data_IF_777376280841
#
_entry.id   IF_777376280841
#
_cell.length_a   1.000
_cell.length_b   1.000
_cell.length_c   1.000
_cell.angle_alpha   90.00
_cell.angle_beta   90.00
_cell.angle_gamma   90.00
#
_symmetry.space_group_name_H-M   'P 1'
#
loop_
_entity.id
_entity.type
_entity.pdbx_description
1 polymer ?
#
# COMPACT_ATOMS: atom_id res chain seq x y z
N UNK A 1 16.78 -3.93 4.75
CA UNK A 1 15.71 -3.46 3.96
C UNK A 1 16.25 -3.29 2.28
N UNK A 2 16.68 -2.07 2.00
CA UNK A 2 16.96 -2.02 0.15
C UNK A 2 18.19 -3.87 0.32
N UNK A 3 19.30 -3.76 0.78
CA UNK A 3 19.81 -4.76 0.39
C UNK A 3 19.17 -6.26 0.78
N UNK A 4 18.15 -6.40 1.60
CA UNK A 4 17.16 -7.50 1.63
C UNK A 4 16.00 -7.62 1.03
N UNK A 5 15.55 -6.42 0.33
CA UNK A 5 14.52 -6.64 -1.09
C UNK A 5 15.47 -7.14 -2.10
N UNK A 6 16.59 -6.90 -2.18
CA UNK A 6 17.82 -7.10 -3.09
C UNK A 6 17.83 -9.05 -3.02
N UNK A 7 18.57 -9.20 -2.25
CA UNK A 7 18.10 -10.32 -1.49
C UNK A 7 17.30 -11.73 -1.81
N UNK A 8 15.92 -10.96 -1.73
CA UNK A 8 15.02 -12.06 -1.65
C UNK A 8 14.57 -11.52 -3.09
N UNK A 9 15.45 -11.25 -3.90
CA UNK A 9 15.18 -11.03 -5.30
C UNK A 9 13.96 -10.32 -5.82
N UNK A 10 13.82 -9.40 -5.27
CA UNK A 10 12.46 -8.37 -5.29
C UNK A 10 12.86 -6.90 -6.11
N UNK A 11 14.15 -6.79 -5.68
CA UNK A 11 14.83 -5.43 -6.63
C UNK A 11 15.74 -6.37 -7.46
N UNK A 12 15.80 -6.44 -8.84
CA UNK A 12 16.71 -6.55 -9.69
C UNK A 12 17.65 -5.88 -10.54
N UNK A 13 18.61 -4.67 -10.12
CA UNK A 13 19.49 -4.02 -11.10
C UNK A 13 20.65 -4.49 -11.07
N UNK A 14 21.42 -4.05 -12.18
CA UNK A 14 22.51 -4.81 -12.81
C UNK A 14 23.33 -3.72 -12.82
N UNK A 15 23.44 -2.65 -12.24
CA UNK A 15 24.01 -1.63 -11.91
C UNK A 15 24.55 -1.13 -10.43
N UNK A 16 25.50 -1.29 -9.94
CA UNK A 16 26.22 -0.64 -8.09
C UNK A 16 25.63 0.57 -8.47
N UNK A 17 26.35 1.38 -9.45
CA UNK A 17 26.32 3.12 -9.12
C UNK A 17 24.46 3.38 -8.93
N UNK A 18 23.37 2.88 -9.87
CA UNK A 18 22.22 2.74 -9.25
C UNK A 18 22.00 2.62 -8.08
N UNK A 19 22.49 1.67 -7.39
CA UNK A 19 21.99 0.47 -5.76
C UNK A 19 22.26 1.81 -5.02
N UNK A 20 23.46 2.72 -4.80
CA UNK A 20 23.95 3.57 -4.48
C UNK A 20 23.41 4.95 -4.45
N UNK A 21 22.87 5.44 -5.71
CA UNK A 21 22.18 6.39 -6.05
C UNK A 21 20.74 6.28 -5.39
N UNK A 22 19.84 5.00 -5.09
CA UNK A 22 18.68 5.04 -4.78
C UNK A 22 18.94 4.58 -3.04
N UNK A 23 20.26 4.24 -2.59
CA UNK A 23 20.32 4.58 -0.92
C UNK A 23 20.66 5.94 -0.40
N UNK A 24 21.24 6.56 -1.43
CA UNK A 24 21.62 7.75 -1.03
C UNK A 24 19.98 8.88 -1.49
N UNK A 25 19.32 8.81 -1.94
CA UNK A 25 17.89 9.54 -2.46
C UNK A 25 16.87 8.96 -1.01
N UNK A 26 16.92 7.38 -1.08
CA UNK A 26 16.00 6.77 -0.11
C UNK A 26 16.42 7.17 1.72
N UNK A 27 17.96 7.63 1.94
CA UNK A 27 18.00 7.79 2.95
C UNK A 27 17.97 9.29 3.43
N UNK A 28 18.35 10.15 2.47
CA UNK A 28 18.36 11.63 2.35
C UNK A 28 16.93 12.23 2.53
N UNK A 29 15.82 11.34 1.84
CA UNK A 29 14.26 11.66 1.74
C UNK A 29 13.56 11.49 2.83
N UNK A 30 14.36 10.24 3.50
CA UNK A 30 13.40 9.48 4.42
C UNK A 30 13.22 10.37 5.32
N UNK A 31 13.84 11.56 6.28
CA UNK A 31 13.46 12.03 6.98
C UNK A 31 13.38 11.37 8.45
N UNK A 32 13.70 10.09 8.22
CA UNK A 32 13.17 9.18 9.99
C UNK A 32 11.54 8.66 9.81
N UNK A 33 11.30 8.82 8.12
CA UNK A 33 9.77 7.88 7.95
C UNK A 33 10.07 6.54 7.15
N UNK A 34 10.32 5.09 8.20
CA UNK A 34 10.65 4.02 7.44
C UNK A 34 9.46 3.73 6.49
N UNK A 35 8.23 4.48 7.03
CA UNK A 35 6.97 4.05 5.88
C UNK A 35 7.21 4.51 4.39
N UNK A 36 7.59 5.44 5.05
CA UNK A 36 7.85 5.95 3.07
C UNK A 36 9.02 5.41 2.37
N UNK A 37 9.91 5.14 2.64
CA UNK A 37 11.18 3.88 2.13
C UNK A 37 10.62 2.54 1.74
N UNK A 38 9.51 2.62 2.79
CA UNK A 38 8.98 1.17 2.36
C UNK A 38 8.18 0.90 0.89
N UNK A 39 7.03 2.00 0.92
CA UNK A 39 6.21 2.77 0.05
C UNK A 39 7.23 2.34 -1.39
N UNK A 40 8.07 3.74 -1.13
CA UNK A 40 9.17 3.53 -2.51
C UNK A 40 9.88 2.43 -2.94
N UNK A 41 10.32 1.14 -1.86
CA UNK A 41 10.71 0.01 -2.45
C UNK A 41 9.44 -0.75 -3.43
N UNK A 42 8.58 -0.32 -2.97
CA UNK A 42 7.43 -1.41 -3.70
C UNK A 42 7.56 -0.83 -4.98
N UNK A 43 6.97 0.48 -5.46
CA UNK A 43 7.49 1.21 -6.48
C UNK A 43 8.12 1.08 -7.88
N UNK A 44 9.58 0.90 -6.65
CA UNK A 44 11.10 0.68 -7.53
C UNK A 44 10.88 -0.90 -8.16
N UNK A 45 10.49 -1.56 -6.99
CA UNK A 45 10.56 -2.97 -7.56
C UNK A 45 9.68 -3.77 -8.21
N UNK A 46 8.58 -2.50 -8.71
CA UNK A 46 7.98 -3.15 -9.99
C UNK A 46 8.16 -2.41 -11.35
N UNK A 47 9.64 -1.75 -11.57
CA UNK A 47 10.13 -1.33 -12.68
C UNK A 47 10.59 -2.65 -13.21
N UNK A 48 11.00 -2.30 -14.27
CA UNK A 48 11.45 -3.59 -15.32
C UNK A 48 12.17 -3.41 -15.69
N UNK A 49 13.07 -2.14 -15.74
CA UNK A 49 14.44 -1.87 -16.62
C UNK A 49 15.07 -0.39 -15.31
N UNK A 50 16.38 -0.32 -15.48
CA UNK A 50 17.24 0.74 -15.07
C UNK A 50 17.01 1.49 -14.89
N UNK A 51 16.69 2.40 -16.06
CA UNK A 51 16.08 3.30 -16.93
C UNK A 51 14.32 3.92 -16.43
N UNK A 52 13.63 2.79 -16.02
CA UNK A 52 12.28 2.79 -15.83
C UNK A 52 12.70 2.97 -14.19
N UNK A 53 13.33 2.38 -13.65
CA UNK A 53 14.08 2.98 -11.74
C UNK A 53 14.17 4.13 -11.91
N UNK A 54 15.19 4.57 -12.94
CA UNK A 54 16.02 5.98 -12.70
C UNK A 54 14.54 6.98 -12.88
N UNK A 55 13.94 6.58 -13.87
CA UNK A 55 12.93 8.30 -13.93
C UNK A 55 11.82 7.60 -12.88
N UNK A 56 11.67 6.71 -12.02
CA UNK A 56 10.94 6.34 -10.98
C UNK A 56 11.40 6.87 -9.67
N UNK A 57 13.03 6.94 -9.43
CA UNK A 57 13.83 8.08 -8.80
C UNK A 57 13.74 9.48 -8.80
N UNK A 58 13.57 9.85 -9.66
CA UNK A 58 13.04 11.20 -9.95
C UNK A 58 11.92 11.67 -9.96
N UNK A 59 10.63 10.83 -10.07
CA UNK A 59 9.22 10.85 -9.88
C UNK A 59 8.96 10.96 -8.67
N UNK A 60 9.90 10.49 -7.15
CA UNK A 60 9.40 10.21 -6.04
C UNK A 60 8.44 11.36 -5.27
N UNK A 61 7.86 11.02 -4.35
CA UNK A 61 7.12 11.85 -3.74
C UNK A 61 7.96 12.55 -2.63
N UNK A 62 8.18 13.75 -2.46
CA UNK A 62 9.47 13.93 -1.63
C UNK A 62 8.76 14.36 -0.24
N UNK A 63 7.29 13.68 0.22
CA UNK A 63 6.96 13.49 1.21
C UNK A 63 5.91 12.68 1.28
N UNK A 64 5.73 11.96 2.96
CA UNK A 64 4.46 11.25 2.97
C UNK A 64 2.84 11.68 2.01
N UNK A 65 3.06 13.28 2.46
CA UNK A 65 1.59 13.52 1.66
C UNK A 65 1.62 13.35 0.36
N UNK A 66 2.62 13.59 -0.24
CA UNK A 66 2.61 13.29 -1.73
C UNK A 66 2.60 11.76 -2.22
N UNK A 67 3.05 10.76 -1.08
CA UNK A 67 2.65 9.54 -1.32
C UNK A 67 1.92 8.89 -1.22
N UNK A 68 1.22 9.64 -0.37
CA UNK A 68 -0.43 9.21 -0.41
C UNK A 68 -1.55 10.05 -0.97
N UNK A 69 -0.94 10.59 -1.64
CA UNK A 69 -1.63 11.52 -2.66
C UNK A 69 -1.48 10.71 -4.18
N UNK A 70 -0.67 10.50 -4.55
CA UNK A 70 -0.09 8.94 -5.24
C UNK A 70 -1.33 7.42 -5.41
N UNK A 71 -1.12 7.33 -4.14
CA UNK A 71 -1.74 5.81 -3.21
C UNK A 71 -3.34 6.06 -3.73
N UNK A 72 -3.72 7.10 -3.45
CA UNK A 72 -5.18 7.70 -3.62
C UNK A 72 -5.56 8.09 -4.65
N UNK A 73 -5.18 9.04 -5.50
CA UNK A 73 -4.96 8.82 -6.76
C UNK A 73 -5.07 7.26 -7.20
N UNK A 74 -4.35 6.28 -7.80
CA UNK A 74 -4.26 5.69 -7.90
C UNK A 74 -5.81 4.22 -8.18
N UNK A 75 -6.46 4.69 -6.48
CA UNK A 75 -7.50 3.84 -5.97
C UNK A 75 -8.33 4.52 -6.42
N UNK A 76 -8.85 5.97 -6.58
CA UNK A 76 -9.63 6.63 -7.90
C UNK A 76 -9.93 5.95 -8.98
N UNK A 77 -8.64 6.45 -9.66
CA UNK A 77 -8.40 6.10 -10.95
C UNK A 77 -9.19 4.17 -11.32
N UNK A 78 -8.65 3.69 -10.38
CA UNK A 78 -9.43 2.05 -10.20
C UNK A 78 -10.88 1.77 -9.55
N UNK A 79 -11.66 3.00 -9.55
CA UNK A 79 -13.12 3.29 -9.19
C UNK A 79 -12.93 2.44 -8.03
N UNK A 80 -11.66 2.14 -7.30
CA UNK A 80 -12.31 1.84 -5.81
C UNK A 80 -12.30 2.24 -4.63
N UNK A 81 -12.31 3.98 -4.38
CA UNK A 81 -12.31 4.78 -3.93
C UNK A 81 -13.49 4.64 -2.65
N UNK A 82 -14.56 4.47 -3.22
CA UNK A 82 -15.96 3.84 -2.38
C UNK A 82 -15.52 2.50 -1.22
N UNK A 83 -15.16 1.72 -1.67
CA UNK A 83 -15.09 0.87 -1.37
C UNK A 83 -13.39 1.06 -0.21
N UNK A 84 -12.52 1.69 -0.43
CA UNK A 84 -11.71 1.83 0.48
C UNK A 84 -11.83 2.93 1.14
N UNK A 85 -12.27 4.15 1.00
CA UNK A 85 -13.18 4.87 2.09
C UNK A 85 -14.14 3.63 3.46
N UNK A 86 -14.83 3.18 2.76
CA UNK A 86 -15.12 2.44 3.85
C UNK A 86 -14.42 1.39 5.09
N UNK A 87 -13.32 0.91 4.18
CA UNK A 87 -12.63 -0.10 4.98
C UNK A 87 -11.96 0.82 5.97
N UNK A 88 -11.25 2.62 5.48
CA UNK A 88 -10.67 3.32 6.41
C UNK A 88 -11.07 3.67 7.95
N UNK A 89 -13.04 3.58 7.39
CA UNK A 89 -13.89 3.95 8.37
C UNK A 89 -13.52 3.41 9.04
N UNK A 90 -14.11 2.26 9.27
CA UNK A 90 -14.04 1.16 9.98
C UNK A 90 -12.97 0.63 10.89
N UNK A 91 -11.57 0.72 9.78
CA UNK A 91 -10.24 1.22 10.72
C UNK A 91 -10.48 2.01 11.96
N UNK A 92 -10.36 2.81 11.51
CA UNK A 92 -10.14 4.59 12.30
C UNK A 92 -11.34 4.38 13.38
N UNK A 93 -12.35 3.54 13.41
CA UNK A 93 -13.89 4.06 14.44
C UNK A 93 -13.75 2.42 15.52
N UNK A 94 -13.04 1.63 15.01
CA UNK A 94 -12.81 0.38 15.72
C UNK A 94 -11.96 0.26 16.98
N UNK A 95 -12.60 0.12 18.14
CA UNK A 95 -11.85 0.55 19.46
C UNK A 95 -10.56 -1.06 19.14
N UNK A 96 -10.48 -1.92 18.63
CA UNK A 96 -9.33 -2.75 18.85
C UNK A 96 -9.40 -3.38 17.07
N UNK A 97 -7.86 -3.62 16.66
CA UNK A 97 -7.81 -4.59 15.29
C UNK A 97 -9.17 -5.44 15.08
N UNK A 98 -9.40 -5.14 13.73
CA UNK A 98 -10.69 -6.03 13.34
C UNK A 98 -9.85 -7.24 12.38
N UNK A 99 -10.51 -8.60 12.76
CA UNK A 99 -9.84 -9.44 11.93
C UNK A 99 -10.79 -9.51 10.56
N UNK A 100 -10.32 -10.01 9.54
CA UNK A 100 -10.70 -10.06 7.99
C UNK A 100 -12.02 -10.43 7.58
N UNK A 101 -12.29 -11.27 8.66
CA UNK A 101 -13.81 -11.78 8.62
C UNK A 101 -14.59 -10.83 8.83
N UNK A 102 -14.31 -10.16 10.29
CA UNK A 102 -15.45 -8.81 10.82
C UNK A 102 -15.26 -7.60 10.08
N UNK A 103 -14.42 -7.15 9.04
CA UNK A 103 -14.08 -6.67 8.50
C UNK A 103 -14.77 -6.70 7.12
N UNK A 104 -14.95 -7.64 6.58
CA UNK A 104 -15.81 -7.97 5.44
C UNK A 104 -17.26 -8.20 5.86
N UNK A 105 -17.40 -8.52 7.33
CA UNK A 105 -18.91 -8.34 7.54
C UNK A 105 -19.32 -6.75 7.98
N UNK A 106 -18.33 -6.18 8.34
CA UNK A 106 -18.70 -4.29 8.46
C UNK A 106 -19.08 -3.87 6.98
N UNK A 107 -18.09 -4.20 6.35
CA UNK A 107 -18.09 -3.96 4.66
C UNK A 107 -19.07 -3.98 4.10
N UNK A 108 -19.80 -5.20 4.65
CA UNK A 108 -21.73 -5.33 4.06
C UNK A 108 -22.90 -4.37 4.72
N UNK A 109 -22.33 -4.19 5.52
CA UNK A 109 -23.58 -3.03 6.30
C UNK A 109 -23.52 -1.72 5.42
N UNK A 110 -24.96 -1.21 5.51
CA UNK A 110 -25.22 0.43 4.53
C UNK A 110 -26.19 0.58 5.66
N UNK A 111 -26.42 1.95 5.59
CA UNK A 111 -27.16 2.79 6.59
C UNK A 111 -28.76 2.56 6.08
N UNK A 112 -29.83 2.39 6.74
CA UNK A 112 -30.72 2.37 6.86
C UNK A 112 -31.55 0.39 6.68
N UNK A 113 -30.17 -0.49 6.55
CA UNK A 113 -30.07 -1.74 6.35
C UNK A 113 -30.86 -2.60 7.85
N UNK A 114 -32.16 -3.08 7.69
CA UNK A 114 -32.58 -3.90 8.36
C UNK A 114 -32.78 -5.05 9.14
N UNK A 115 -31.68 -5.78 8.06
CA UNK A 115 -31.24 -7.23 8.23
C UNK A 115 -29.81 -7.31 7.36
N UNK A 116 -28.95 -8.21 8.17
CA UNK A 116 -27.67 -8.77 7.12
C UNK A 116 -27.92 -9.10 5.87
N UNK A 117 -27.60 -8.53 4.89
CA UNK A 117 -27.62 -9.67 3.87
C UNK A 117 -26.26 -10.11 3.52
N UNK A 118 -26.08 -11.34 3.39
CA UNK A 118 -24.70 -12.46 3.14
C UNK A 118 -24.66 -11.94 1.43
N UNK A 119 -25.29 -11.20 0.47
CA UNK A 119 -25.13 -11.47 -0.71
C UNK A 119 -24.12 -10.15 -0.98
N UNK A 120 -24.34 -9.48 0.38
CA UNK A 120 -23.54 -7.96 -0.02
C UNK A 120 -22.26 -8.21 0.80
N UNK A 121 -21.88 -9.17 1.45
CA UNK A 121 -20.43 -9.71 1.88
C UNK A 121 -18.99 -9.73 0.79
N UNK A 122 -17.95 -9.39 1.21
CA UNK A 122 -16.84 -9.04 0.41
C UNK A 122 -16.48 -11.06 0.22
N UNK A 123 -16.76 -11.70 -1.66
CA UNK A 123 -16.00 -13.31 -1.58
C UNK A 123 -14.33 -13.31 -1.46
N UNK A 124 -13.71 -12.17 -1.60
CA UNK A 124 -12.39 -12.51 -1.60
C UNK A 124 -11.90 -11.72 -1.08
N UNK A 125 -11.79 -11.98 0.56
CA UNK A 125 -10.60 -11.43 1.81
C UNK A 125 -9.59 -10.72 1.37
N UNK A 126 -8.91 -11.63 0.70
CA UNK A 126 -7.19 -11.08 0.34
C UNK A 126 -7.39 -10.36 -0.96
N UNK A 127 -8.16 -9.81 -1.62
CA UNK A 127 -8.62 -8.76 -2.26
C UNK A 127 -8.58 -7.29 -1.89
N UNK A 128 -8.97 -7.06 -0.02
CA UNK A 128 -8.85 -5.68 0.40
C UNK A 128 -7.80 -5.92 0.62
N UNK A 129 -6.76 -5.66 0.76
CA UNK A 129 -5.56 -5.34 0.88
C UNK A 129 -5.19 -4.39 -0.69
N UNK A 130 -5.05 -5.90 -1.75
CA UNK A 130 -4.93 -5.01 -2.75
C UNK A 130 -5.91 -4.11 -3.20
N UNK A 131 -6.70 -4.07 -3.00
CA UNK A 131 -7.95 -2.72 -2.92
C UNK A 131 -7.40 -1.55 -2.49
N UNK A 132 -6.47 -1.84 -1.28
CA UNK A 132 -6.12 -0.66 -0.51
C UNK A 132 -4.95 -0.13 -1.01
N UNK A 133 -4.09 -0.99 -1.90
CA UNK A 133 -2.80 -0.33 -2.31
C UNK A 133 -1.89 -0.21 -1.22
N UNK A 134 -2.17 -1.31 -0.10
CA UNK A 134 -0.82 -1.37 0.73
C UNK A 134 -1.15 -0.42 2.23
N UNK A 135 -2.24 0.27 1.63
CA UNK A 135 -2.42 1.40 3.08
C UNK A 135 -3.05 0.29 4.29
N UNK A 136 -3.44 -0.77 4.13
CA UNK A 136 -3.56 -2.03 5.39
C UNK A 136 -2.96 -3.11 5.31
N UNK A 137 -2.23 -3.45 6.34
CA UNK A 137 -1.79 -4.12 6.70
C UNK A 137 -2.70 -4.95 7.79
N UNK A 138 -2.00 -6.68 7.53
CA UNK A 138 -2.51 -8.14 7.93
C UNK A 138 -1.78 -8.17 9.06
N UNK A 139 -1.67 -8.08 10.35
CA UNK A 139 -0.44 -8.76 11.48
C UNK A 139 -0.93 -10.13 10.97
N UNK A 140 -0.29 -11.27 10.94
CA UNK A 140 0.06 -12.85 11.15
C UNK A 140 0.26 -13.32 12.18
N UNK A 141 0.46 -12.54 13.86
CA UNK A 141 0.50 -12.74 14.81
C UNK A 141 -0.65 -13.30 15.13
N UNK A 142 -1.36 -14.38 14.79
CA UNK A 142 -2.56 -15.42 15.58
C UNK A 142 -2.51 -16.69 15.24
#
# INVERSE_FOLDING_TARGET
MILERCEKGMLATGDQALLEEMQHILTEHAEGMFLWVTFLLDDLCAQYCDDDIRKCLKTLPKNLKDTFNRVLSRIVAHNRDGLVKKVIHWLVVASRPLTLDELCDALSIEVGQKHAERRRRVNDKGRILLWCENLVHIDEED
#
